data_IF_138992969684
#
_entry.id   IF_138992969684
#
_cell.length_a   1.000
_cell.length_b   1.000
_cell.length_c   1.000
_cell.angle_alpha   90.00
_cell.angle_beta   90.00
_cell.angle_gamma   90.00
#
_symmetry.space_group_name_H-M   'P 1'
#
loop_
_entity.id
_entity.type
_entity.pdbx_description
1 polymer ?
#
# COMPACT_ATOMS: atom_id res chain seq x y z
N UNK A 1 34.73 3.46 -1.20
CA UNK A 1 34.04 2.85 -2.83
C UNK A 1 32.80 2.80 -2.64
N UNK A 2 31.70 3.47 -3.01
CA UNK A 2 30.23 3.85 -2.34
C UNK A 2 29.64 2.58 -3.31
N UNK A 3 29.33 1.68 -3.01
CA UNK A 3 28.59 0.57 -3.93
C UNK A 3 27.97 1.61 -4.65
N UNK A 4 27.71 1.13 -5.77
CA UNK A 4 26.61 1.25 -6.68
C UNK A 4 25.80 0.41 -6.44
N UNK A 5 24.32 1.55 -6.49
CA UNK A 5 23.06 0.80 -5.77
C UNK A 5 22.24 -0.19 -6.96
N UNK A 6 22.55 -1.08 -7.44
CA UNK A 6 21.34 -1.05 -8.25
C UNK A 6 19.92 -0.49 -8.25
N UNK A 7 19.95 -0.34 -9.20
CA UNK A 7 18.42 0.05 -10.32
C UNK A 7 17.94 -0.50 -11.09
N UNK A 8 16.81 -0.81 -11.07
CA UNK A 8 15.46 -1.61 -11.26
C UNK A 8 14.55 -0.67 -12.09
N UNK A 9 13.70 -1.47 -12.93
CA UNK A 9 12.82 -0.73 -13.56
C UNK A 9 12.13 0.43 -12.48
N UNK A 10 11.26 1.14 -12.90
CA UNK A 10 10.25 2.36 -12.19
C UNK A 10 9.49 1.46 -11.76
N UNK A 11 9.33 1.30 -10.89
CA UNK A 11 7.68 1.27 -9.76
C UNK A 11 7.06 2.17 -9.70
N UNK A 12 5.74 2.24 -10.13
CA UNK A 12 4.60 3.94 -9.76
C UNK A 12 3.96 3.22 -8.51
N UNK A 13 3.66 4.47 -7.27
CA UNK A 13 3.12 4.67 -6.16
C UNK A 13 1.56 3.58 -6.59
N UNK A 14 1.49 3.08 -5.88
CA UNK A 14 -0.14 2.24 -6.27
C UNK A 14 -1.45 3.02 -6.21
N UNK A 15 -1.33 4.48 -5.53
CA UNK A 15 -2.36 5.26 -5.29
C UNK A 15 -2.83 5.58 -6.74
N UNK A 16 -4.39 5.71 -7.05
CA UNK A 16 -4.73 6.62 -8.24
C UNK A 16 -4.00 7.56 -8.80
N UNK A 17 -4.16 7.94 -9.84
CA UNK A 17 -3.27 9.49 -10.26
C UNK A 17 -2.48 9.85 -9.87
N UNK A 18 -1.20 8.69 -8.59
CA UNK A 18 0.09 9.45 -8.50
C UNK A 18 0.88 9.07 -9.85
N UNK A 19 1.72 10.28 -10.29
CA UNK A 19 2.95 10.06 -10.59
C UNK A 19 4.42 9.59 -10.17
N UNK A 20 3.93 9.62 -8.48
CA UNK A 20 5.59 9.15 -8.18
C UNK A 20 5.93 7.55 -7.93
N UNK A 21 6.97 7.42 -8.14
CA UNK A 21 7.63 6.32 -8.07
C UNK A 21 9.01 5.90 -7.21
N UNK A 22 9.71 4.83 -7.56
CA UNK A 22 11.05 4.51 -7.15
C UNK A 22 11.47 3.39 -8.18
N UNK A 23 12.72 3.51 -8.62
CA UNK A 23 13.88 2.81 -9.09
C UNK A 23 14.35 1.61 -8.56
N UNK A 24 14.34 1.52 -7.11
CA UNK A 24 14.91 0.88 -5.78
C UNK A 24 14.34 -0.42 -5.21
N UNK A 25 13.26 -1.06 -5.79
CA UNK A 25 12.43 -1.83 -5.52
C UNK A 25 12.64 -3.10 -6.73
N UNK A 26 13.14 -4.18 -6.27
CA UNK A 26 13.16 -4.96 -6.79
C UNK A 26 11.87 -5.94 -6.99
N UNK A 27 12.18 -6.24 -8.37
CA UNK A 27 10.88 -7.54 -8.88
C UNK A 27 10.39 -8.14 -8.18
N UNK A 28 10.11 -8.85 -7.46
CA UNK A 28 9.76 -10.10 -7.21
C UNK A 28 10.34 -12.06 -7.66
N UNK A 29 10.74 -12.35 -7.11
CA UNK A 29 10.85 -13.69 -7.72
C UNK A 29 10.52 -14.26 -9.04
N UNK A 30 8.72 -14.07 -9.04
CA UNK A 30 8.80 -14.70 -10.43
C UNK A 30 8.59 -13.46 -11.33
N UNK A 31 9.24 -12.13 -11.34
CA UNK A 31 9.56 -10.82 -12.29
C UNK A 31 8.87 -10.09 -12.57
N UNK A 32 7.69 -10.30 -11.22
CA UNK A 32 6.74 -9.33 -11.02
C UNK A 32 6.82 -8.19 -10.25
N UNK A 33 6.40 -6.95 -10.77
CA UNK A 33 6.88 -5.68 -9.61
C UNK A 33 6.19 -5.44 -8.85
N UNK A 34 7.01 -4.83 -7.75
CA UNK A 34 6.25 -5.09 -5.94
C UNK A 34 5.50 -3.72 -6.48
N UNK A 35 4.61 -3.97 -5.39
CA UNK A 35 3.48 -2.58 -5.05
C UNK A 35 4.24 -1.39 -3.75
N UNK A 36 4.47 -0.54 -4.25
CA UNK A 36 4.93 0.51 -3.41
C UNK A 36 3.94 1.88 -3.23
N UNK A 37 4.09 2.42 -1.77
CA UNK A 37 3.33 3.52 -1.82
C UNK A 37 4.39 4.40 -1.55
N UNK A 38 4.31 5.73 -2.13
CA UNK A 38 5.10 6.66 -2.05
C UNK A 38 5.45 7.63 -0.56
N UNK A 39 6.42 8.25 -0.59
CA UNK A 39 6.61 9.14 0.92
C UNK A 39 4.99 9.80 1.50
N UNK A 40 5.08 10.84 0.87
CA UNK A 40 3.37 11.55 1.05
C UNK A 40 2.07 10.81 1.46
N UNK A 41 2.12 9.43 0.65
CA UNK A 41 0.89 8.96 0.87
C UNK A 41 1.29 7.82 2.03
N UNK A 42 2.31 7.46 2.16
CA UNK A 42 2.77 6.82 3.04
C UNK A 42 2.15 7.38 4.81
N UNK A 43 2.40 8.93 4.65
CA UNK A 43 2.28 9.75 6.03
C UNK A 43 0.85 9.99 6.14
N UNK A 44 -0.03 9.62 5.04
CA UNK A 44 -1.47 9.60 5.40
C UNK A 44 -1.73 8.34 6.26
N UNK A 45 -1.34 7.17 6.02
CA UNK A 45 -1.66 5.84 6.51
C UNK A 45 -1.67 6.16 7.95
N UNK A 46 -2.61 5.55 8.76
CA UNK A 46 -2.65 5.44 10.35
C UNK A 46 -1.21 5.23 10.41
N UNK A 47 -0.76 5.80 11.65
CA UNK A 47 1.15 5.59 12.59
C UNK A 47 0.47 4.10 13.15
N UNK A 48 -0.38 3.74 13.72
CA UNK A 48 -0.60 2.39 13.99
C UNK A 48 -0.59 1.77 13.34
N UNK A 49 -1.23 1.74 12.12
CA UNK A 49 -1.11 0.39 10.98
C UNK A 49 0.39 0.30 10.39
N UNK A 50 1.29 1.19 9.93
CA UNK A 50 2.85 1.61 9.90
C UNK A 50 3.49 1.51 11.00
N UNK A 51 3.13 0.84 12.25
CA UNK A 51 3.69 0.68 13.51
C UNK A 51 3.56 -0.93 13.22
N UNK A 52 1.90 -1.70 12.93
CA UNK A 52 2.18 -2.91 13.00
C UNK A 52 3.07 -3.43 11.89
N UNK A 53 2.96 -2.76 10.94
CA UNK A 53 3.72 -3.12 9.90
C UNK A 53 5.37 -3.94 10.01
N UNK A 54 5.86 -2.50 10.82
CA UNK A 54 7.14 -2.77 11.27
C UNK A 54 7.73 -3.53 12.53
N UNK A 55 6.34 -3.69 13.18
CA UNK A 55 6.93 -4.87 14.39
C UNK A 55 6.53 -6.38 12.97
N UNK A 56 5.46 -6.57 12.45
CA UNK A 56 5.39 -8.03 11.39
C UNK A 56 6.64 -8.55 10.77
N UNK A 57 7.18 -7.12 10.28
CA UNK A 57 8.67 -7.11 9.57
C UNK A 57 9.89 -7.92 10.57
N UNK A 58 9.95 -6.99 11.89
CA UNK A 58 10.55 -7.33 12.96
C UNK A 58 10.97 -9.10 13.05
N UNK A 59 9.30 -9.21 13.19
CA UNK A 59 9.00 -10.51 13.70
C UNK A 59 9.50 -11.75 12.44
N UNK A 60 9.23 -11.08 11.47
CA UNK A 60 9.76 -11.66 10.63
C UNK A 60 11.33 -12.35 10.58
N UNK A 61 12.13 -11.29 10.75
CA UNK A 61 13.44 -11.59 10.63
C UNK A 61 13.96 -11.99 11.81
N UNK A 62 13.23 -11.96 13.02
CA UNK A 62 13.39 -12.77 14.33
C UNK A 62 13.22 -13.97 14.14
N UNK A 63 12.16 -14.42 12.97
CA UNK A 63 11.84 -15.73 13.33
C UNK A 63 12.71 -16.01 12.40
N UNK A 64 13.41 -15.54 10.93
CA UNK A 64 14.13 -16.49 9.76
C UNK A 64 15.54 -16.67 10.34
N UNK A 65 16.26 -15.39 11.48
CA UNK A 65 17.45 -15.65 12.34
C UNK A 65 17.36 -16.83 13.11
N UNK A 66 16.19 -17.45 13.66
CA UNK A 66 16.10 -18.86 14.20
C UNK A 66 15.51 -19.89 13.65
N UNK A 67 15.70 -19.69 11.94
CA UNK A 67 15.32 -20.85 11.17
C UNK A 67 13.71 -21.43 11.37
N UNK A 68 12.84 -20.09 12.09
CA UNK A 68 11.68 -20.64 12.69
C UNK A 68 10.65 -20.13 11.31
N UNK A 69 10.19 -21.59 10.66
CA UNK A 69 9.05 -21.74 9.85
C UNK A 69 8.18 -21.38 10.02
N UNK A 70 7.41 -21.50 10.80
CA UNK A 70 6.28 -21.28 11.55
C UNK A 70 6.34 -19.73 11.56
N UNK A 71 6.65 -19.35 12.74
CA UNK A 71 7.05 -17.61 12.58
C UNK A 71 7.32 -16.97 11.25
N UNK A 72 8.13 -17.52 10.53
CA UNK A 72 7.93 -16.67 8.95
C UNK A 72 6.61 -16.49 8.11
N UNK A 73 6.39 -17.61 8.27
CA UNK A 73 4.94 -17.82 7.98
C UNK A 73 3.70 -16.79 8.51
N UNK A 74 4.01 -16.87 9.86
CA UNK A 74 2.61 -16.36 10.06
C UNK A 74 2.90 -14.31 10.46
N UNK A 75 4.44 -14.44 10.70
CA UNK A 75 4.61 -12.85 10.62
C UNK A 75 4.78 -11.73 8.76
N UNK A 76 4.46 -13.12 7.97
CA UNK A 76 4.09 -12.66 6.68
C UNK A 76 3.05 -12.58 6.00
N UNK A 77 2.30 -13.82 6.89
CA UNK A 77 0.60 -13.65 6.63
C UNK A 77 -0.04 -12.25 7.41
N UNK A 78 0.24 -12.05 8.56
CA UNK A 78 0.12 -10.89 8.90
C UNK A 78 0.74 -9.24 8.33
N UNK A 79 1.56 -9.52 7.76
CA UNK A 79 2.42 -8.19 7.17
C UNK A 79 1.40 -8.09 5.87
N UNK A 80 1.21 -9.10 5.04
CA UNK A 80 0.41 -8.59 4.07
C UNK A 80 -0.78 -8.60 4.22
N UNK A 81 -1.59 -8.80 5.11
CA UNK A 81 -2.66 -8.56 5.59
C UNK A 81 -3.11 -7.41 5.72
N UNK A 82 -2.34 -6.60 6.03
CA UNK A 82 -2.25 -5.34 6.79
C UNK A 82 -1.81 -4.45 5.90
N UNK A 83 -0.88 -5.09 4.63
CA UNK A 83 -0.56 -4.52 3.94
C UNK A 83 -1.74 -3.57 3.10
N UNK A 84 -2.15 -4.79 2.65
CA UNK A 84 -3.71 -5.33 1.47
C UNK A 84 -4.57 -3.88 2.16
N UNK A 85 -4.70 -3.92 3.38
CA UNK A 85 -5.65 -2.85 3.69
C UNK A 85 -5.59 -1.48 3.70
N UNK A 86 -4.09 -1.36 3.78
CA UNK A 86 -3.34 0.00 3.51
C UNK A 86 -3.88 0.44 1.72
N UNK A 87 -3.68 -0.86 1.30
CA UNK A 87 -3.67 -0.37 -0.22
C UNK A 87 -5.38 -0.37 -0.51
N UNK A 88 -6.53 -0.39 0.37
CA UNK A 88 -7.66 -0.27 0.01
C UNK A 88 -8.51 0.90 0.67
N UNK A 89 -7.07 1.52 1.60
CA UNK A 89 -7.65 2.82 1.87
C UNK A 89 -7.87 3.90 0.96
N UNK A 90 -6.72 3.25 -0.40
CA UNK A 90 -6.31 4.57 -1.25
C UNK A 90 -7.04 4.05 -3.23
N UNK A 91 -7.63 2.71 -2.55
CA UNK A 91 -8.69 2.30 -3.44
C UNK A 91 -9.77 3.78 -3.57
N UNK A 92 -10.21 4.08 -4.66
CA UNK A 92 -11.23 4.84 -4.40
C UNK A 92 -12.50 4.18 -4.18
N UNK A 93 -13.34 4.08 -3.06
CA UNK A 93 -14.68 3.59 -2.81
C UNK A 93 -15.21 3.87 -3.92
N UNK A 94 -15.72 2.58 -4.75
CA UNK A 94 -16.29 2.64 -5.87
C UNK A 94 -17.71 3.48 -5.38
N UNK A 95 -18.08 4.81 -6.32
CA UNK A 95 -18.46 6.04 -5.67
C UNK A 95 -20.30 5.41 -5.77
N UNK A 96 -20.98 5.44 -5.00
CA UNK A 96 -21.67 4.51 -4.44
C UNK A 96 -22.73 5.52 -5.50
N UNK A 97 -23.82 5.05 -6.43
CA UNK A 97 -24.71 5.53 -7.64
C UNK A 97 -25.75 5.68 -6.51
N UNK A 98 -26.27 6.61 -6.85
CA UNK A 98 -27.93 6.71 -6.55
C UNK A 98 -28.16 7.26 -8.41
N UNK A 99 -29.34 6.24 -8.80
CA UNK A 99 -29.77 7.11 -10.32
C UNK A 99 -28.32 7.02 -10.98
N UNK A 100 -27.59 6.71 -11.22
CA UNK A 100 -26.49 6.87 -12.38
C UNK A 100 -25.52 7.81 -12.24
N UNK A 101 -26.01 8.82 -10.86
CA UNK A 101 -25.23 9.80 -10.12
C UNK A 101 -24.13 9.35 -8.98
N UNK A 102 -23.23 10.02 -8.80
CA UNK A 102 -21.82 9.37 -7.42
C UNK A 102 -22.92 10.10 -6.49
N UNK A 103 -22.85 9.44 -5.28
CA UNK A 103 -23.42 10.21 -3.97
C UNK A 103 -22.93 11.75 -3.86
N UNK A 104 -21.83 11.75 -3.75
CA UNK A 104 -20.77 13.05 -3.98
C UNK A 104 -21.66 14.12 -4.57
N UNK A 105 -22.03 13.64 -5.62
CA UNK A 105 -22.90 14.78 -6.64
C UNK A 105 -23.99 15.28 -6.22
N UNK A 106 -24.38 14.13 -5.70
CA UNK A 106 -26.02 14.37 -5.62
C UNK A 106 -26.39 14.80 -3.89
N UNK A 107 -25.32 14.69 -3.40
CA UNK A 107 -25.39 15.20 -1.88
C UNK A 107 -24.97 17.09 -2.38
N UNK A 108 -24.06 17.28 -3.26
CA UNK A 108 -23.77 18.69 -3.41
C UNK A 108 -25.09 19.43 -3.87
N UNK A 109 -25.51 18.69 -5.41
CA UNK A 109 -26.61 19.22 -5.70
C UNK A 109 -27.65 19.53 -5.01
N UNK A 110 -28.13 18.08 -3.79
CA UNK A 110 -29.00 18.87 -2.50
C UNK A 110 -28.81 20.10 -1.83
N UNK A 111 -26.96 20.10 -1.36
CA UNK A 111 -27.06 21.17 -0.60
C UNK A 111 -27.06 22.79 -1.73
N UNK A 112 -26.85 23.21 -3.10
CA UNK A 112 -27.02 24.05 -3.68
C UNK A 112 -28.44 23.98 -4.02
N UNK A 113 -29.57 23.32 -3.85
CA UNK A 113 -31.01 23.51 -4.57
C UNK A 113 -31.49 23.15 -5.95
N UNK A 114 -30.64 22.26 -6.12
CA UNK A 114 -30.39 21.69 -7.62
C UNK A 114 -31.22 20.71 -8.34
N UNK A 115 -31.83 19.81 -6.89
CA UNK A 115 -32.46 18.18 -6.49
C UNK A 115 -32.78 18.39 -5.63
#
# INVERSE_FOLDING_TARGET
MKRARPTYPRVNCLVPGCKRGTTRAAPHNDGSPPEVICGPHWRTVPKEWRRRLSLYARRYRAAEAKDDQRGMRMAGQLWWSRWRRIGDLFREPESEMVEDMPITLVERLKAEGLL
#
